data_IF_992980151779
#
_entry.id   IF_992980151779
#
_cell.length_a   1.000
_cell.length_b   1.000
_cell.length_c   1.000
_cell.angle_alpha   90.00
_cell.angle_beta   90.00
_cell.angle_gamma   90.00
#
_symmetry.space_group_name_H-M   'P 1'
#
loop_
_entity.id
_entity.type
_entity.pdbx_description
1 polymer ?
#
# COMPACT_ATOMS: atom_id res chain seq x y z
N UNK A 1 83.54 -54.89 17.71
CA UNK A 1 83.58 -53.73 18.81
C UNK A 1 82.61 -53.35 19.15
N UNK A 2 81.67 -53.45 20.33
CA UNK A 2 80.73 -52.52 21.16
C UNK A 2 79.52 -52.53 20.45
N UNK A 3 78.18 -53.20 20.93
CA UNK A 3 77.32 -52.90 22.13
C UNK A 3 76.01 -52.73 20.97
N UNK A 4 74.93 -53.11 20.97
CA UNK A 4 74.01 -53.43 21.97
C UNK A 4 72.64 -52.25 22.17
N UNK A 5 71.35 -52.96 21.38
CA UNK A 5 69.77 -52.44 22.42
C UNK A 5 69.34 -51.16 21.75
N UNK A 6 68.37 -51.34 21.31
CA UNK A 6 66.85 -51.11 21.45
C UNK A 6 66.03 -49.82 21.39
N UNK A 7 64.75 -49.17 20.91
CA UNK A 7 63.92 -48.44 21.22
C UNK A 7 63.98 -47.14 21.41
N UNK A 8 62.75 -46.87 21.64
CA UNK A 8 61.28 -46.20 21.01
C UNK A 8 60.34 -45.29 20.85
N UNK A 9 59.23 -45.19 20.43
CA UNK A 9 57.99 -44.75 20.48
C UNK A 9 57.70 -42.93 20.79
N UNK A 10 57.11 -42.69 19.59
CA UNK A 10 56.43 -40.87 20.17
C UNK A 10 54.82 -40.93 19.50
N UNK A 11 54.34 -41.06 20.55
CA UNK A 11 53.12 -39.94 21.55
C UNK A 11 52.26 -39.12 20.42
N UNK A 12 50.82 -39.82 20.63
CA UNK A 12 49.72 -39.30 20.03
C UNK A 12 49.36 -37.38 20.53
N UNK A 13 48.94 -36.75 20.22
CA UNK A 13 48.50 -35.19 21.37
C UNK A 13 47.88 -34.84 20.13
N UNK A 14 45.95 -35.08 20.68
CA UNK A 14 44.84 -34.33 20.08
C UNK A 14 44.54 -33.14 20.32
N UNK A 15 44.52 -32.06 19.96
CA UNK A 15 43.77 -30.51 20.09
C UNK A 15 42.64 -30.53 19.06
N UNK A 16 41.44 -30.12 19.87
CA UNK A 16 40.46 -29.56 19.80
C UNK A 16 40.05 -28.95 18.53
N UNK A 17 38.83 -29.10 17.58
CA UNK A 17 38.50 -27.87 16.39
C UNK A 17 37.47 -26.97 17.75
N UNK A 18 37.97 -26.13 18.19
CA UNK A 18 36.62 -25.22 18.78
C UNK A 18 36.37 -24.78 17.11
N UNK A 19 35.49 -24.59 16.66
CA UNK A 19 34.39 -23.75 15.94
C UNK A 19 33.96 -22.33 16.58
N UNK A 20 34.22 -20.95 16.53
CA UNK A 20 33.78 -20.02 16.99
C UNK A 20 32.89 -20.01 15.88
N UNK A 21 31.78 -19.28 16.01
CA UNK A 21 30.86 -18.31 15.67
C UNK A 21 30.82 -17.07 15.56
N UNK A 22 31.96 -16.33 14.68
CA UNK A 22 31.55 -15.12 14.66
C UNK A 22 31.10 -14.44 14.02
N UNK A 23 30.01 -13.44 14.75
CA UNK A 23 29.31 -12.63 14.49
C UNK A 23 29.59 -11.87 12.87
N UNK A 24 28.63 -11.26 12.39
CA UNK A 24 28.66 -10.74 11.55
C UNK A 24 29.02 -8.88 11.78
N UNK A 25 30.75 -8.65 11.69
CA UNK A 25 31.26 -7.85 11.56
C UNK A 25 31.27 -6.72 10.30
N UNK A 26 30.73 -5.38 10.06
CA UNK A 26 31.00 -4.83 9.23
C UNK A 26 32.49 -4.98 9.10
N UNK A 27 33.35 -5.80 8.22
CA UNK A 27 34.28 -5.42 8.02
C UNK A 27 34.97 -4.26 6.89
N UNK A 28 35.39 -3.12 7.80
CA UNK A 28 35.81 -2.17 6.74
C UNK A 28 37.03 -2.56 6.61
N UNK A 29 37.41 -3.54 5.66
CA UNK A 29 38.82 -3.63 4.61
C UNK A 29 39.24 -2.51 3.84
N UNK A 30 39.28 -1.10 3.99
CA UNK A 30 40.10 -0.03 3.38
C UNK A 30 40.54 -0.25 2.15
N UNK A 31 40.51 -0.68 1.10
CA UNK A 31 41.44 -0.60 -0.23
C UNK A 31 41.85 1.51 0.44
N UNK A 32 43.11 1.57 0.53
CA UNK A 32 43.75 2.59 0.61
C UNK A 32 43.11 4.01 -0.31
N UNK A 33 42.05 4.21 -0.81
CA UNK A 33 41.70 4.98 -1.32
C UNK A 33 41.36 6.18 -0.44
N UNK A 34 42.07 7.09 -0.04
CA UNK A 34 41.39 8.37 1.08
C UNK A 34 40.31 9.51 0.20
N UNK A 35 39.15 8.30 0.56
CA UNK A 35 37.82 9.32 0.90
C UNK A 35 38.22 10.73 1.89
N UNK A 36 38.15 12.17 1.39
CA UNK A 36 38.53 12.73 2.00
C UNK A 36 37.70 12.93 2.98
N UNK A 37 37.99 13.13 4.68
CA UNK A 37 37.36 13.14 5.90
C UNK A 37 36.66 14.55 5.86
N UNK A 38 35.66 14.69 5.25
CA UNK A 38 34.78 15.80 5.61
C UNK A 38 34.80 16.48 6.67
N UNK A 39 35.32 17.41 6.84
CA UNK A 39 35.16 18.38 8.65
C UNK A 39 33.75 18.56 8.92
N UNK A 40 33.65 18.52 9.99
CA UNK A 40 32.12 18.94 10.40
C UNK A 40 31.15 20.04 9.93
N UNK A 41 32.33 20.98 9.52
CA UNK A 41 31.53 22.37 8.47
C UNK A 41 31.05 21.72 7.09
N UNK A 42 32.31 21.33 6.63
CA UNK A 42 31.27 20.15 4.87
C UNK A 42 30.39 19.42 5.24
N UNK A 43 29.94 18.99 6.33
CA UNK A 43 28.63 18.17 6.56
C UNK A 43 27.97 19.15 6.84
N UNK A 44 28.16 20.01 7.82
CA UNK A 44 26.83 21.16 8.10
C UNK A 44 26.38 21.89 6.63
N UNK A 45 27.19 22.13 5.92
CA UNK A 45 27.06 22.92 5.01
C UNK A 45 26.10 22.11 4.06
N UNK A 46 26.41 20.94 3.53
CA UNK A 46 25.20 19.98 2.91
C UNK A 46 24.52 19.58 3.66
N UNK A 47 23.81 19.48 4.82
CA UNK A 47 22.86 18.76 5.61
C UNK A 47 22.17 19.83 6.36
N UNK A 48 20.95 19.63 6.70
CA UNK A 48 19.95 20.47 7.46
C UNK A 48 19.74 19.70 9.04
N UNK A 49 20.61 20.41 9.88
CA UNK A 49 20.20 19.73 11.28
C UNK A 49 19.89 20.25 12.24
N UNK A 50 18.46 19.74 12.79
CA UNK A 50 17.34 20.44 13.43
C UNK A 50 17.15 19.21 14.60
N UNK A 51 17.19 20.49 15.49
CA UNK A 51 17.11 19.72 17.16
C UNK A 51 15.74 19.57 17.00
N UNK A 52 15.12 18.16 17.73
CA UNK A 52 14.11 17.77 18.23
C UNK A 52 13.61 19.08 19.40
N UNK A 53 13.08 19.35 19.67
CA UNK A 53 12.66 20.56 21.12
C UNK A 53 10.69 20.31 20.42
N UNK A 54 9.90 21.04 22.02
CA UNK A 54 8.73 20.72 21.96
C UNK A 54 8.07 21.89 20.98
N UNK A 55 8.72 23.24 20.59
CA UNK A 55 8.53 23.80 19.56
C UNK A 55 8.39 22.97 18.07
N UNK A 56 9.62 22.82 17.42
CA UNK A 56 9.60 21.53 16.94
C UNK A 56 8.71 20.50 16.74
N UNK A 57 8.38 19.65 17.83
CA UNK A 57 7.01 19.14 17.26
C UNK A 57 5.98 19.56 17.45
N UNK A 58 5.55 20.60 17.89
CA UNK A 58 4.56 21.61 17.63
C UNK A 58 4.27 21.90 16.48
N UNK A 59 5.26 22.77 15.55
CA UNK A 59 5.23 22.73 13.71
C UNK A 59 5.17 21.41 13.12
N UNK A 60 5.72 20.60 12.97
CA UNK A 60 5.46 19.44 12.71
C UNK A 60 4.22 18.47 12.46
N UNK A 61 3.54 18.22 13.90
CA UNK A 61 2.17 18.61 14.42
C UNK A 61 1.39 19.44 13.46
N UNK A 62 1.42 20.27 13.51
CA UNK A 62 0.70 21.70 12.71
C UNK A 62 0.69 21.42 11.33
N UNK A 63 1.78 21.53 10.75
CA UNK A 63 2.17 21.17 9.18
C UNK A 63 1.30 19.91 8.55
N UNK A 64 1.58 19.03 9.51
CA UNK A 64 0.81 17.08 9.24
C UNK A 64 -0.64 17.77 9.14
N UNK A 65 -0.88 18.26 10.07
CA UNK A 65 -2.79 19.08 10.46
C UNK A 65 -2.87 19.77 9.07
N UNK A 66 -2.40 20.56 8.40
CA UNK A 66 -2.41 21.54 7.62
C UNK A 66 -2.49 20.57 6.21
N UNK A 67 -1.75 19.70 6.08
CA UNK A 67 -1.51 19.00 4.95
C UNK A 67 -2.90 18.14 4.88
N UNK A 68 -2.83 17.38 5.53
CA UNK A 68 -4.54 16.88 5.35
C UNK A 68 -5.72 17.45 5.89
N UNK A 69 -5.71 18.64 5.93
CA UNK A 69 -6.92 20.01 5.55
C UNK A 69 -7.27 20.12 4.54
N UNK A 70 -5.55 20.32 3.70
CA UNK A 70 -5.79 21.13 2.13
C UNK A 70 -6.27 19.75 1.72
N UNK A 71 -5.53 18.09 1.51
CA UNK A 71 -6.00 17.48 0.81
C UNK A 71 -7.75 16.98 1.12
N UNK A 72 -8.11 16.79 2.35
CA UNK A 72 -9.75 16.14 2.71
C UNK A 72 -10.32 17.85 2.07
N UNK A 73 -10.16 19.01 2.19
CA UNK A 73 -10.52 19.98 1.36
C UNK A 73 -10.59 20.20 0.06
N UNK A 74 -9.46 19.50 -0.87
CA UNK A 74 -9.28 18.82 -2.05
C UNK A 74 -10.36 17.93 -2.72
N UNK A 75 -10.41 16.84 -1.09
CA UNK A 75 -11.38 15.71 -1.73
C UNK A 75 -12.60 15.94 -1.89
N UNK A 76 -13.21 17.17 -0.85
CA UNK A 76 -14.27 17.18 -1.04
C UNK A 76 -14.69 18.09 -2.18
N UNK A 77 -14.03 19.20 -2.95
CA UNK A 77 -14.35 19.93 -3.53
C UNK A 77 -14.41 19.22 -5.06
N UNK A 78 -13.90 17.91 -5.36
CA UNK A 78 -13.90 16.37 -6.07
C UNK A 78 -15.25 16.00 -5.98
N UNK A 79 -15.41 15.93 -4.78
CA UNK A 79 -16.41 14.82 -4.17
C UNK A 79 -18.28 15.55 -3.82
N UNK A 80 -17.99 16.72 -3.62
CA UNK A 80 -19.33 17.49 -3.99
C UNK A 80 -20.01 17.49 -4.92
N UNK A 81 -19.53 17.16 -6.31
CA UNK A 81 -20.44 16.58 -7.47
C UNK A 81 -21.35 15.60 -7.57
N UNK A 82 -21.15 14.36 -6.50
CA UNK A 82 -21.67 13.12 -6.44
C UNK A 82 -22.50 13.26 -5.02
N UNK A 83 -23.50 14.52 -5.22
CA UNK A 83 -24.85 14.38 -3.95
C UNK A 83 -25.10 13.02 -4.71
N UNK A 84 -25.74 12.01 -3.63
CA UNK A 84 -26.33 10.39 -3.90
C UNK A 84 -27.14 10.46 -5.16
N UNK A 85 -26.51 9.99 -5.88
CA UNK A 85 -26.99 10.03 -7.29
C UNK A 85 -27.92 8.58 -6.94
N UNK A 86 -29.15 8.37 -7.44
CA UNK A 86 -29.63 7.10 -7.28
C UNK A 86 -29.19 6.25 -8.35
N UNK A 87 -27.91 5.45 -7.90
CA UNK A 87 -27.24 4.58 -8.24
C UNK A 87 -28.16 3.50 -9.25
N UNK A 88 -27.70 3.78 -10.65
CA UNK A 88 -28.77 3.34 -12.14
C UNK A 88 -27.36 2.36 -12.82
N UNK A 89 -27.33 1.19 -12.87
CA UNK A 89 -27.07 0.24 -13.53
C UNK A 89 -27.63 0.55 -15.13
N UNK A 90 -26.75 1.15 -16.29
CA UNK A 90 -26.55 1.14 -17.48
C UNK A 90 -26.23 0.01 -17.95
N UNK A 91 -27.07 -0.88 -18.82
CA UNK A 91 -26.45 -2.25 -19.89
C UNK A 91 -25.26 -1.40 -20.73
N UNK A 92 -24.27 -2.66 -20.69
CA UNK A 92 -23.05 -2.08 -21.44
C UNK A 92 -22.81 -3.31 -22.64
N UNK A 93 -22.57 -2.54 -23.62
CA UNK A 93 -21.65 -3.79 -24.40
C UNK A 93 -21.20 -5.39 -23.84
N UNK A 94 -21.71 -5.98 -24.45
CA UNK A 94 -20.82 -7.67 -23.72
C UNK A 94 -21.91 -8.24 -22.65
N UNK A 95 -22.73 -7.26 -22.11
CA UNK A 95 -23.73 -7.81 -21.14
C UNK A 95 -24.73 -9.50 -21.76
N UNK A 96 -25.23 -9.95 -21.24
CA UNK A 96 -26.06 -10.81 -21.22
C UNK A 96 -27.43 -10.27 -20.81
N UNK A 97 -28.09 -9.78 -21.69
CA UNK A 97 -29.72 -10.10 -20.65
C UNK A 97 -30.55 -11.20 -20.68
N UNK A 98 -31.24 -10.83 -20.19
CA UNK A 98 -32.60 -12.31 -20.19
C UNK A 98 -33.24 -11.54 -20.52
N UNK A 99 -34.53 -11.55 -21.34
CA UNK A 99 -35.89 -11.64 -21.67
C UNK A 99 -36.69 -12.79 -21.52
N UNK A 100 -37.49 -12.39 -20.66
CA UNK A 100 -39.07 -13.33 -19.97
C UNK A 100 -40.24 -12.67 -20.76
N UNK A 101 -41.08 -13.74 -21.58
CA UNK A 101 -42.22 -13.20 -22.35
C UNK A 101 -43.05 -14.46 -21.42
N UNK A 102 -44.15 -13.50 -20.85
CA UNK A 102 -45.14 -14.64 -20.36
C UNK A 102 -45.94 -15.21 -21.25
N UNK A 103 -46.06 -16.60 -20.80
CA UNK A 103 -47.55 -16.97 -21.80
C UNK A 103 -46.96 -17.79 -23.30
N UNK A 104 -45.69 -17.28 -23.45
CA UNK A 104 -44.93 -17.24 -25.06
C UNK A 104 -43.51 -17.77 -24.54
N UNK A 105 -43.65 -19.45 -24.33
CA UNK A 105 -42.23 -20.14 -24.03
C UNK A 105 -41.05 -19.98 -25.18
N UNK A 106 -41.83 -20.02 -26.33
CA UNK A 106 -41.22 -19.88 -27.82
C UNK A 106 -40.30 -18.89 -27.84
N UNK A 107 -40.81 -17.73 -27.20
CA UNK A 107 -39.98 -16.55 -27.40
C UNK A 107 -38.96 -16.93 -25.97
N UNK A 108 -38.19 -17.08 -25.19
CA UNK A 108 -37.85 -17.39 -23.99
C UNK A 108 -37.02 -18.46 -24.10
N UNK A 109 -36.98 -19.35 -25.29
CA UNK A 109 -36.38 -20.35 -25.28
C UNK A 109 -36.70 -20.96 -26.89
N UNK A 110 -35.68 -20.01 -28.27
CA UNK A 110 -36.17 -20.28 -29.42
C UNK A 110 -35.69 -21.95 -30.06
N UNK A 111 -34.94 -22.27 -28.93
CA UNK A 111 -34.05 -23.65 -29.38
C UNK A 111 -34.31 -25.33 -28.96
N UNK A 112 -35.09 -24.79 -27.72
CA UNK A 112 -35.62 -26.72 -26.99
C UNK A 112 -34.79 -27.37 -26.35
N UNK A 113 -33.96 -26.86 -26.28
CA UNK A 113 -32.68 -27.71 -25.34
C UNK A 113 -32.02 -26.56 -24.43
N UNK A 114 -31.81 -26.69 -22.92
CA UNK A 114 -31.33 -26.09 -22.19
C UNK A 114 -30.39 -26.20 -21.88
N UNK A 115 -29.41 -24.98 -21.55
CA UNK A 115 -28.67 -24.88 -20.65
C UNK A 115 -28.34 -23.81 -20.33
N UNK A 116 -28.79 -23.20 -18.64
CA UNK A 116 -28.79 -21.51 -18.48
C UNK A 116 -27.48 -20.26 -19.20
N UNK A 117 -27.15 -21.21 -19.96
CA UNK A 117 -26.36 -20.52 -21.22
C UNK A 117 -26.89 -19.66 -21.85
N UNK A 118 -27.85 -20.77 -22.90
CA UNK A 118 -28.64 -20.67 -23.83
C UNK A 118 -29.96 -19.27 -23.90
N UNK A 119 -30.11 -19.20 -22.68
CA UNK A 119 -31.37 -18.28 -22.54
C UNK A 119 -30.85 -16.85 -22.55
N UNK A 120 -29.76 -16.76 -22.67
CA UNK A 120 -29.44 -15.04 -22.50
C UNK A 120 -29.27 -14.81 -23.89
N UNK A 121 -29.04 -12.77 -24.14
CA UNK A 121 -29.51 -12.58 -25.61
C UNK A 121 -27.96 -11.57 -25.25
N UNK A 122 -27.24 -11.72 -25.75
CA UNK A 122 -25.27 -11.11 -25.41
C UNK A 122 -25.91 -9.36 -26.58
N UNK A 123 -25.71 -8.51 -25.75
CA UNK A 123 -25.09 -7.53 -26.43
C UNK A 123 -24.09 -6.87 -27.23
N UNK A 124 -24.01 -6.70 -28.33
CA UNK A 124 -23.04 -6.99 -29.45
C UNK A 124 -22.30 -5.15 -29.13
N UNK A 125 -21.08 -5.31 -29.66
CA UNK A 125 -20.23 -4.06 -29.77
C UNK A 125 -20.65 -2.73 -29.85
N UNK A 126 -21.90 -2.70 -30.69
CA UNK A 126 -22.68 -1.73 -31.53
C UNK A 126 -23.97 -1.20 -30.08
N UNK A 127 -23.50 -1.92 -28.83
CA UNK A 127 -24.99 -1.53 -28.22
C UNK A 127 -26.26 -1.72 -28.80
N UNK A 128 -26.46 -3.19 -29.14
CA UNK A 128 -27.50 -3.89 -29.72
C UNK A 128 -27.90 -5.11 -29.59
N UNK A 129 -28.89 -6.23 -29.38
CA UNK A 129 -28.95 -7.21 -29.40
C UNK A 129 -30.17 -8.05 -30.54
N UNK A 130 -30.41 -8.74 -30.54
CA UNK A 130 -31.76 -9.32 -31.71
C UNK A 130 -32.57 -9.84 -30.64
N UNK A 131 -34.00 -9.91 -31.33
CA UNK A 131 -34.69 -10.50 -30.15
C UNK A 131 -35.64 -11.05 -31.55
N UNK A 132 -36.51 -12.36 -31.85
CA UNK A 132 -37.57 -12.47 -32.33
C UNK A 132 -38.68 -11.12 -32.78
N UNK A 133 -39.10 -11.46 -33.48
CA UNK A 133 -40.09 -10.59 -34.47
C UNK A 133 -39.96 -8.86 -34.27
N UNK A 134 -39.43 -8.31 -33.59
CA UNK A 134 -38.60 -7.34 -33.29
C UNK A 134 -37.37 -6.90 -33.94
N UNK A 135 -36.94 -7.75 -34.11
CA UNK A 135 -35.12 -7.76 -34.71
C UNK A 135 -34.25 -6.61 -33.79
N UNK A 136 -33.47 -5.91 -34.40
CA UNK A 136 -32.30 -5.36 -33.23
C UNK A 136 -33.12 -4.54 -32.45
N UNK A 137 -33.06 -4.13 -30.96
CA UNK A 137 -33.21 -3.97 -30.06
C UNK A 137 -32.14 -3.07 -29.43
N UNK A 138 -31.72 -1.74 -28.96
CA UNK A 138 -30.73 -1.16 -28.43
C UNK A 138 -30.81 -0.76 -26.65
N UNK A 139 -29.73 -1.70 -26.29
CA UNK A 139 -29.35 -2.19 -25.03
C UNK A 139 -28.68 -0.94 -24.41
N UNK A 140 -27.39 -0.86 -25.05
CA UNK A 140 -25.92 -0.03 -24.38
C UNK A 140 -26.88 1.31 -24.11
N UNK A 141 -26.23 1.74 -22.60
CA UNK A 141 -26.34 2.85 -22.32
C UNK A 141 -27.96 3.02 -21.85
N UNK A 142 -28.57 2.17 -21.74
CA UNK A 142 -30.39 2.24 -21.32
C UNK A 142 -30.17 1.60 -19.75
N UNK A 143 -31.50 1.52 -19.16
CA UNK A 143 -32.06 0.74 -18.02
C UNK A 143 -33.04 -0.32 -18.50
N UNK A 144 -32.51 -1.30 -17.64
CA UNK A 144 -33.61 -2.74 -17.81
C UNK A 144 -34.95 -2.19 -18.45
N UNK A 145 -35.17 -1.07 -17.32
CA UNK A 145 -36.90 -0.47 -17.71
C UNK A 145 -37.04 0.06 -18.88
N UNK A 146 -36.50 1.21 -19.32
CA UNK A 146 -36.10 1.54 -20.62
C UNK A 146 -36.56 0.60 -21.46
N UNK A 147 -35.14 -0.50 -21.41
CA UNK A 147 -35.72 -1.42 -22.45
C UNK A 147 -36.75 -2.20 -22.34
N UNK A 148 -37.41 -2.76 -21.40
CA UNK A 148 -38.49 -3.52 -21.22
C UNK A 148 -39.70 -2.42 -21.75
N UNK A 149 -39.69 -1.59 -21.69
CA UNK A 149 -40.95 -0.48 -22.29
C UNK A 149 -40.59 -0.67 -23.91
N UNK A 150 -39.55 -0.49 -24.47
CA UNK A 150 -39.24 -0.60 -25.88
C UNK A 150 -39.53 -1.41 -26.23
N UNK A 151 -39.34 -2.77 -26.11
CA UNK A 151 -40.13 -3.78 -26.36
C UNK A 151 -41.33 -4.54 -26.65
N UNK A 152 -42.13 -4.07 -25.19
CA UNK A 152 -43.32 -3.91 -24.75
C UNK A 152 -43.97 -3.46 -25.92
N UNK A 153 -43.77 -1.78 -26.56
CA UNK A 153 -44.49 -1.25 -27.64
C UNK A 153 -44.18 -1.77 -29.05
N UNK A 154 -43.11 -2.60 -29.12
CA UNK A 154 -42.89 -2.84 -29.99
C UNK A 154 -43.54 -4.41 -30.77
N UNK A 155 -43.19 -5.71 -29.49
CA UNK A 155 -44.05 -6.50 -29.65
C UNK A 155 -45.59 -6.47 -29.64
N UNK A 156 -46.30 -5.65 -28.77
CA UNK A 156 -47.61 -5.42 -29.24
C UNK A 156 -48.23 -5.20 -30.46
N UNK A 157 -47.35 -5.22 -32.04
CA UNK A 157 -47.67 -5.31 -32.50
C UNK A 157 -47.87 -7.18 -33.44
N UNK A 158 -47.53 -7.66 -32.49
CA UNK A 158 -47.44 -9.43 -33.12
C UNK A 158 -47.99 -10.22 -31.77
N UNK A 159 -48.40 -9.75 -30.54
CA UNK A 159 -48.56 -9.93 -29.49
C UNK A 159 -49.93 -9.05 -28.21
N UNK A 160 -51.03 -9.71 -28.12
CA UNK A 160 -51.89 -9.30 -27.20
C UNK A 160 -51.08 -8.73 -25.89
N UNK A 161 -51.35 -7.46 -25.58
CA UNK A 161 -50.79 -7.29 -24.23
C UNK A 161 -49.66 -8.11 -23.71
N UNK A 162 -48.56 -7.96 -24.31
CA UNK A 162 -47.49 -8.86 -23.62
C UNK A 162 -46.70 -8.24 -22.47
N UNK A 163 -46.76 -8.95 -21.56
CA UNK A 163 -46.18 -8.93 -20.82
C UNK A 163 -44.52 -9.27 -20.41
N UNK A 164 -43.77 -8.73 -20.58
CA UNK A 164 -42.34 -9.02 -20.52
C UNK A 164 -41.43 -8.52 -19.17
N UNK A 165 -40.30 -9.05 -18.92
CA UNK A 165 -39.19 -8.98 -17.99
C UNK A 165 -38.17 -8.97 -18.59
N UNK A 166 -37.24 -7.53 -18.56
CA UNK A 166 -35.84 -7.91 -18.93
C UNK A 166 -34.88 -7.79 -17.64
N UNK A 167 -33.90 -8.37 -17.69
CA UNK A 167 -32.50 -8.56 -16.50
C UNK A 167 -31.81 -8.66 -17.33
N UNK A 168 -30.15 -8.21 -16.17
CA UNK A 168 -29.12 -8.72 -16.59
C UNK A 168 -29.18 -10.21 -16.20
N UNK A 169 -28.57 -11.16 -17.13
CA UNK A 169 -27.98 -12.35 -16.29
C UNK A 169 -26.44 -12.35 -16.38
N UNK A 170 -25.76 -11.62 -16.85
CA UNK A 170 -24.64 -11.88 -16.78
C UNK A 170 -23.69 -10.24 -16.57
N UNK A 171 -23.38 -9.81 -16.16
CA UNK A 171 -22.85 -8.31 -16.13
C UNK A 171 -20.98 -8.43 -17.04
N UNK A 172 -21.00 -8.19 -17.89
CA UNK A 172 -19.86 -8.19 -18.62
C UNK A 172 -18.73 -6.94 -18.96
N UNK A 173 -20.05 -6.41 -19.17
CA UNK A 173 -19.27 -5.01 -19.62
C UNK A 173 -18.99 -4.19 -18.78
N UNK A 174 -19.15 -3.98 -17.83
CA UNK A 174 -18.59 -2.65 -16.92
C UNK A 174 -17.68 -3.51 -15.57
N UNK A 175 -16.49 -3.33 -15.56
CA UNK A 175 -16.00 -3.70 -14.57
C UNK A 175 -14.80 -2.68 -13.69
N UNK A 176 -14.99 -2.84 -12.64
CA UNK A 176 -13.42 -2.49 -11.39
C UNK A 176 -12.59 -3.20 -11.82
N UNK A 177 -11.14 -2.82 -11.34
CA UNK A 177 -9.72 -3.39 -11.17
C UNK A 177 -9.54 -3.37 -9.69
N UNK A 178 -9.15 -4.45 -9.21
CA UNK A 178 -8.57 -4.98 -8.15
C UNK A 178 -6.80 -5.35 -7.82
N UNK A 179 -5.84 -4.57 -7.55
CA UNK A 179 -4.28 -5.33 -7.83
C UNK A 179 -3.41 -4.62 -6.46
N UNK A 180 -2.50 -5.54 -6.67
CA UNK A 180 -1.52 -5.64 -5.28
C UNK A 180 -2.14 -6.58 -4.02
N UNK A 181 -1.74 -6.29 -2.98
CA UNK A 181 -1.67 -6.90 -1.14
C UNK A 181 -3.61 -7.34 -1.10
N UNK A 182 -4.26 -7.91 -2.49
CA UNK A 182 -5.45 -8.79 -1.71
C UNK A 182 -5.27 -10.40 -1.98
N UNK A 183 -6.58 -10.62 -1.25
CA UNK A 183 -6.23 -12.08 -1.76
C UNK A 183 -6.60 -12.73 -2.88
N UNK A 184 -7.35 -12.26 -3.87
CA UNK A 184 -7.47 -12.67 -5.58
C UNK A 184 -7.50 -11.20 -6.14
N UNK A 185 -6.71 -10.79 -6.81
CA UNK A 185 -6.15 -9.77 -7.60
C UNK A 185 -6.95 -9.59 -8.86
N UNK A 186 -8.05 -8.48 -9.85
CA UNK A 186 -8.32 -9.13 -10.54
C UNK A 186 -9.21 -8.31 -11.30
N UNK A 187 -10.04 -8.25 -12.33
CA UNK A 187 -11.56 -7.25 -12.40
C UNK A 187 -12.66 -8.03 -11.62
N UNK A 188 -13.74 -6.89 -10.93
CA UNK A 188 -14.89 -7.11 -10.22
C UNK A 188 -15.97 -6.42 -11.25
N UNK A 189 -16.68 -7.77 -11.74
CA UNK A 189 -18.04 -6.50 -12.46
C UNK A 189 -18.93 -5.74 -11.50
N UNK A 190 -19.06 -4.29 -12.26
CA UNK A 190 -20.12 -3.57 -11.76
C UNK A 190 -21.75 -4.27 -12.09
N UNK A 191 -22.62 -4.14 -11.27
CA UNK A 191 -23.57 -4.57 -11.42
C UNK A 191 -24.95 -3.98 -11.33
N UNK A 192 -25.86 -4.18 -11.08
CA UNK A 192 -27.34 -3.34 -10.17
C UNK A 192 -26.97 -3.21 -8.89
N UNK A 193 -26.14 -3.68 -8.64
CA UNK A 193 -25.32 -3.15 -6.63
C UNK A 193 -24.82 -2.28 -7.17
N UNK A 194 -24.79 -1.31 -6.60
CA UNK A 194 -23.21 -0.35 -6.32
C UNK A 194 -22.06 -1.05 -5.99
N UNK A 195 -20.94 -0.58 -6.39
CA UNK A 195 -20.22 -1.24 -6.30
C UNK A 195 -19.13 -0.51 -5.84
N UNK A 196 -19.02 -0.22 -4.15
CA UNK A 196 -17.95 0.36 -3.14
C UNK A 196 -16.76 -0.28 -3.44
N UNK A 197 -16.01 0.81 -2.70
CA UNK A 197 -15.03 0.26 -2.20
C UNK A 197 -14.47 -0.45 -1.35
N UNK A 198 -14.95 -1.01 -0.14
CA UNK A 198 -15.60 -1.72 1.05
C UNK A 198 -15.85 -3.58 0.25
N UNK A 199 -16.86 -3.44 -0.80
CA UNK A 199 -17.76 -4.38 -2.01
C UNK A 199 -16.34 -5.21 -2.59
N UNK A 200 -15.85 -4.46 -3.23
CA UNK A 200 -14.33 -4.72 -4.13
C UNK A 200 -13.95 -5.45 -3.47
N UNK A 201 -13.23 -4.88 -2.30
CA UNK A 201 -12.51 -5.31 -1.69
C UNK A 201 -12.75 -6.98 -1.08
N UNK A 202 -13.42 -7.13 -0.15
CA UNK A 202 -14.38 -8.23 -0.21
C UNK A 202 -14.69 -9.15 -1.40
N UNK A 203 -15.18 -8.70 -2.31
CA UNK A 203 -15.04 -9.75 -2.96
C UNK A 203 -13.70 -10.32 -4.12
N UNK A 204 -12.81 -9.48 -3.74
CA UNK A 204 -11.42 -9.93 -3.78
C UNK A 204 -10.75 -10.69 -2.76
N UNK A 205 -11.75 -11.15 -2.20
CA UNK A 205 -11.47 -12.13 -0.50
C UNK A 205 -10.64 -11.36 0.78
N UNK A 206 -10.63 -10.04 0.15
CA UNK A 206 -9.66 -9.17 1.47
C UNK A 206 -8.74 -8.59 1.48
N UNK A 207 -7.88 -8.68 2.36
CA UNK A 207 -6.12 -7.89 2.19
C UNK A 207 -5.74 -8.91 3.26
N UNK A 208 -4.74 -8.57 2.08
CA UNK A 208 -3.35 -9.70 2.52
C UNK A 208 -2.72 -8.72 4.19
N UNK A 209 -2.06 -9.74 4.85
CA UNK A 209 -1.09 -9.30 6.32
C UNK A 209 -0.32 -8.06 5.82
N UNK A 210 0.20 -8.33 4.76
CA UNK A 210 1.61 -7.18 4.27
C UNK A 210 0.90 -5.63 3.11
N UNK A 211 -0.56 -5.58 3.35
CA UNK A 211 -1.37 -4.51 2.56
C UNK A 211 -0.79 -2.92 3.30
N UNK A 212 -0.82 -2.11 2.53
CA UNK A 212 -0.82 -0.96 3.23
C UNK A 212 -2.08 -0.02 3.46
N UNK A 213 -3.00 -0.18 4.32
CA UNK A 213 -4.04 0.42 4.33
C UNK A 213 -4.67 1.50 4.65
N UNK A 214 -3.26 2.71 4.63
CA UNK A 214 -3.14 4.29 4.64
C UNK A 214 -2.74 4.25 3.14
N UNK A 215 -1.57 3.93 2.50
CA UNK A 215 -1.82 4.19 0.78
C UNK A 215 -1.92 3.80 -0.19
N UNK A 216 -3.04 3.25 -0.15
CA UNK A 216 -4.24 2.31 -1.12
C UNK A 216 -4.59 4.00 -2.41
N UNK A 217 -4.01 3.18 -3.30
CA UNK A 217 -4.39 3.89 -4.17
C UNK A 217 -5.89 3.72 -5.46
N UNK A 218 -6.11 4.85 -5.55
CA UNK A 218 -7.49 4.44 -6.93
C UNK A 218 -7.13 5.46 -8.34
N UNK A 219 -6.48 4.97 -9.11
CA UNK A 219 -6.78 5.73 -10.49
C UNK A 219 -8.00 5.41 -10.99
N UNK A 220 -8.58 7.24 -11.30
CA UNK A 220 -9.55 7.24 -12.14
C UNK A 220 -9.38 8.06 -13.36
N UNK A 221 -9.28 7.22 -14.04
CA UNK A 221 -9.27 8.13 -15.68
C UNK A 221 -7.72 8.74 -15.65
N UNK A 222 -6.63 8.00 -14.91
CA UNK A 222 -5.47 9.04 -14.94
C UNK A 222 -4.71 9.63 -13.48
N UNK A 223 -6.20 9.98 -12.83
CA UNK A 223 -6.11 10.30 -11.34
C UNK A 223 -6.12 9.37 -10.50
N UNK A 224 -4.76 9.58 -9.97
CA UNK A 224 -4.87 9.30 -8.64
C UNK A 224 -5.00 9.99 -7.42
N UNK A 225 -5.81 8.91 -6.53
CA UNK A 225 -6.58 9.30 -5.32
C UNK A 225 -6.00 8.94 -4.16
N UNK A 226 -5.49 8.50 -3.07
CA UNK A 226 -5.08 8.36 -2.04
C UNK A 226 -6.14 7.91 -1.08
N UNK A 227 -6.30 6.72 -0.54
CA UNK A 227 -7.42 6.75 0.36
C UNK A 227 -7.08 5.60 1.27
N UNK A 228 -7.42 6.06 2.65
CA UNK A 228 -7.16 5.73 3.53
C UNK A 228 -8.35 4.30 4.39
N UNK A 229 -7.49 3.18 4.26
CA UNK A 229 -8.78 2.29 4.35
C UNK A 229 -8.69 1.78 6.11
N UNK A 230 -7.40 2.42 6.69
CA UNK A 230 -7.35 2.16 7.96
C UNK A 230 -8.47 3.35 8.95
N UNK A 231 -8.51 4.75 8.04
CA UNK A 231 -9.48 5.22 8.62
C UNK A 231 -11.12 4.64 8.45
N UNK A 232 -11.41 3.77 7.15
CA UNK A 232 -12.28 3.56 6.95
C UNK A 232 -12.85 2.33 7.68
N UNK A 233 -11.92 1.63 8.06
CA UNK A 233 -12.50 0.00 8.85
C UNK A 233 -12.14 0.02 10.36
N UNK A 234 -11.21 0.88 10.69
CA UNK A 234 -10.68 1.03 11.90
C UNK A 234 -11.70 2.30 12.73
N UNK A 235 -11.64 3.71 12.25
CA UNK A 235 -11.99 4.78 12.50
C UNK A 235 -13.43 4.91 12.27
N UNK A 236 -13.83 4.17 11.18
CA UNK A 236 -15.07 4.30 10.61
C UNK A 236 -15.69 5.81 9.47
N UNK A 237 -14.43 5.79 8.86
CA UNK A 237 -15.01 7.08 8.43
C UNK A 237 -15.11 6.63 7.03
N UNK A 238 -16.58 6.48 6.35
CA UNK A 238 -16.84 6.49 5.29
C UNK A 238 -16.60 7.57 4.10
N UNK A 239 -16.35 8.49 4.35
CA UNK A 239 -15.82 9.54 3.12
C UNK A 239 -14.74 9.02 2.35
N UNK A 240 -14.18 7.62 3.16
CA UNK A 240 -13.51 7.01 2.35
C UNK A 240 -13.76 6.02 0.86
N UNK A 241 -15.26 5.52 1.25
CA UNK A 241 -16.15 4.08 0.52
C UNK A 241 -16.32 4.85 -0.53
N UNK A 242 -15.20 4.67 -1.73
CA UNK A 242 -16.21 5.62 -2.76
C UNK A 242 -16.93 5.00 -3.86
N UNK A 243 -17.82 5.10 -4.15
CA UNK A 243 -18.58 4.29 -5.11
C UNK A 243 -17.39 4.70 -6.36
N UNK A 244 -17.08 3.06 -7.17
CA UNK A 244 -16.56 2.99 -8.11
C UNK A 244 -16.98 3.37 -9.48
N UNK A 245 -16.39 2.85 -10.28
CA UNK A 245 -16.89 3.84 -11.53
C UNK A 245 -16.17 2.33 -12.77
N UNK A 246 -16.74 2.06 -13.88
CA UNK A 246 -15.94 1.98 -15.11
C UNK A 246 -14.66 2.23 -15.22
N UNK A 247 -13.62 0.91 -15.33
CA UNK A 247 -12.12 1.53 -15.30
C UNK A 247 -11.56 1.93 -14.19
N UNK A 248 -11.78 2.16 -13.02
CA UNK A 248 -11.10 2.24 -12.20
C UNK A 248 -10.37 1.09 -11.36
N UNK A 249 -8.87 1.56 -10.92
CA UNK A 249 -8.11 0.45 -10.71
C UNK A 249 -7.52 0.74 -9.20
N UNK A 250 -8.17 0.47 -8.37
CA UNK A 250 -7.51 0.32 -6.87
C UNK A 250 -6.54 -0.51 -6.91
N UNK A 251 -5.20 0.03 -6.57
CA UNK A 251 -4.08 -0.60 -6.27
C UNK A 251 -3.81 -0.31 -4.59
N UNK A 252 -3.97 -1.77 -3.75
CA UNK A 252 -3.53 -2.05 -2.87
C UNK A 252 -1.88 -2.29 -2.56
N UNK A 253 -0.92 -1.15 -1.98
CA UNK A 253 0.28 -1.77 -2.11
C UNK A 253 0.89 -2.22 -0.73
N UNK A 254 2.28 -2.91 -0.99
CA UNK A 254 2.72 -3.54 0.10
C UNK A 254 3.89 -2.82 0.82
N UNK A 255 3.62 -2.86 2.30
CA UNK A 255 4.22 -2.09 2.94
C UNK A 255 5.28 -2.36 3.68
N UNK A 256 5.71 -3.50 3.32
CA UNK A 256 7.50 -4.01 3.20
C UNK A 256 8.33 -2.83 2.96
N UNK A 257 8.17 -1.73 1.92
CA UNK A 257 8.91 -0.98 2.46
C UNK A 257 8.65 0.26 2.79
N UNK A 258 7.99 -0.21 4.28
CA UNK A 258 7.39 1.31 5.12
C UNK A 258 7.87 0.84 6.24
N UNK A 259 9.65 0.72 6.39
CA UNK A 259 10.37 0.17 7.57
C UNK A 259 11.10 1.49 8.11
N UNK A 260 11.40 1.59 8.95
CA UNK A 260 12.08 2.57 10.31
C UNK A 260 13.30 1.38 10.21
N UNK A 261 14.53 2.11 10.28
CA UNK A 261 15.94 1.47 10.57
C UNK A 261 16.42 1.90 11.68
N UNK A 262 17.18 0.87 12.36
CA UNK A 262 17.48 1.91 14.17
C UNK A 262 18.98 1.26 13.93
N UNK A 263 19.92 1.65 14.18
CA UNK A 263 21.36 1.37 13.81
C UNK A 263 22.20 2.08 15.05
N UNK A 264 23.24 2.00 15.48
CA UNK A 264 24.10 2.16 16.08
C UNK A 264 24.32 1.37 17.57
N UNK A 265 24.93 2.51 18.54
CA UNK A 265 24.82 2.29 19.68
C UNK A 265 23.66 1.87 20.69
N UNK A 266 22.32 1.28 20.16
CA UNK A 266 21.00 0.54 20.61
C UNK A 266 21.96 -1.22 21.30
N UNK A 267 21.04 -1.44 22.22
CA UNK A 267 21.05 -3.42 22.61
C UNK A 267 20.85 -4.09 21.42
N UNK A 268 20.21 -3.75 20.23
CA UNK A 268 19.67 -4.54 19.77
C UNK A 268 19.15 -3.81 18.19
N UNK A 269 19.72 -3.39 17.22
CA UNK A 269 20.03 -2.97 15.76
C UNK A 269 18.83 -3.59 15.24
N UNK A 270 17.52 -3.36 14.60
CA UNK A 270 16.51 -3.69 13.86
C UNK A 270 16.20 -3.03 12.94
N UNK A 271 15.68 -3.61 11.80
CA UNK A 271 14.23 -2.78 10.84
C UNK A 271 13.05 -3.59 11.51
N UNK A 272 12.17 -2.22 11.54
CA UNK A 272 10.60 -2.72 11.77
C UNK A 272 10.15 -1.79 10.71
N UNK A 273 8.60 -2.78 10.01
CA UNK A 273 7.94 -2.36 9.33
C UNK A 273 6.83 -1.41 10.15
N UNK A 274 6.38 -0.18 9.86
CA UNK A 274 5.78 0.95 10.32
C UNK A 274 4.30 0.11 10.91
N UNK A 275 3.29 0.68 12.15
CA UNK A 275 2.75 0.24 12.41
C UNK A 275 1.66 0.88 12.11
N UNK A 276 -0.05 0.88 11.18
CA UNK A 276 -0.97 1.33 11.22
C UNK A 276 -1.28 2.76 11.56
N UNK A 277 -0.80 2.59 13.29
CA UNK A 277 -1.15 3.51 14.34
C UNK A 277 -0.15 4.39 14.62
N UNK A 278 0.71 4.62 13.98
CA UNK A 278 2.14 5.73 14.13
C UNK A 278 3.54 4.79 14.38
N UNK A 279 4.69 4.92 14.47
CA UNK A 279 5.63 4.81 15.03
C UNK A 279 6.53 5.56 15.56
N UNK A 280 6.68 5.92 16.96
CA UNK A 280 7.18 7.39 17.19
C UNK A 280 8.65 6.72 17.33
N UNK A 281 9.69 7.60 17.91
CA UNK A 281 11.17 7.52 18.46
C UNK A 281 11.39 6.58 19.26
N UNK A 282 10.57 6.93 20.22
CA UNK A 282 10.58 5.94 21.44
C UNK A 282 10.44 5.15 21.06
N UNK A 283 9.07 4.48 20.53
CA UNK A 283 8.67 3.22 20.38
C UNK A 283 9.92 2.30 19.53
N UNK A 284 10.54 3.55 18.64
CA UNK A 284 12.14 2.85 17.94
C UNK A 284 12.88 2.38 18.89
N UNK A 285 13.59 3.56 19.55
CA UNK A 285 14.78 2.93 21.06
C UNK A 285 14.09 1.96 21.91
N UNK A 286 12.72 1.78 22.36
CA UNK A 286 11.86 0.84 22.70
C UNK A 286 12.07 -0.38 22.43
N UNK A 287 12.13 -0.88 21.04
CA UNK A 287 11.72 -2.22 20.60
C UNK A 287 13.31 -2.59 20.20
N UNK A 288 13.98 -1.48 20.33
CA UNK A 288 15.83 -1.87 20.39
C UNK A 288 16.12 -2.42 21.49
N UNK A 289 15.55 -2.11 22.61
CA UNK A 289 15.60 -2.59 24.32
C UNK A 289 16.67 -1.35 24.67
N UNK A 290 16.33 -0.09 24.43
CA UNK A 290 16.65 1.24 24.67
C UNK A 290 18.14 1.33 23.96
N UNK A 291 19.14 2.49 24.73
CA UNK A 291 20.62 2.58 24.26
C UNK A 291 21.42 1.71 25.22
N UNK A 292 22.85 1.51 24.08
CA UNK A 292 23.92 0.65 25.10
C UNK A 292 24.07 1.46 26.17
N UNK A 293 24.22 0.89 27.45
CA UNK A 293 24.35 1.86 28.83
C UNK A 293 25.96 2.07 28.89
N UNK A 294 26.66 1.16 28.14
CA UNK A 294 28.27 1.23 28.34
C UNK A 294 28.88 1.97 27.20
N UNK A 295 28.34 1.87 25.87
CA UNK A 295 28.87 2.41 24.63
C UNK A 295 28.17 3.47 23.84
N UNK A 296 26.97 3.48 24.31
CA UNK A 296 26.29 4.93 23.81
C UNK A 296 26.64 6.18 24.29
N UNK A 297 26.26 7.42 23.79
CA UNK A 297 26.52 8.61 24.03
C UNK A 297 25.02 9.08 23.74
N UNK A 298 23.94 9.05 24.96
CA UNK A 298 22.60 9.16 24.97
C UNK A 298 22.52 10.89 24.52
N UNK A 299 23.43 11.91 24.30
CA UNK A 299 23.18 12.92 23.77
C UNK A 299 23.13 12.88 22.60
N UNK A 300 23.15 11.82 21.50
CA UNK A 300 23.85 12.01 20.12
C UNK A 300 22.81 10.48 19.45
N UNK A 301 21.26 11.17 19.91
CA UNK A 301 20.46 10.12 19.19
C UNK A 301 20.06 10.81 17.82
N UNK A 302 19.94 10.54 16.49
CA UNK A 302 20.08 11.26 15.40
C UNK A 302 18.65 10.31 14.56
N UNK A 303 17.81 10.86 13.94
CA UNK A 303 17.09 10.42 12.77
C UNK A 303 17.39 11.69 11.81
N UNK A 304 17.72 10.49 10.71
CA UNK A 304 18.04 10.57 8.80
C UNK A 304 16.87 10.29 8.41
N UNK A 305 16.19 11.38 7.60
CA UNK A 305 14.99 11.56 6.91
C UNK A 305 15.59 11.36 5.77
N UNK A 306 15.30 10.99 4.42
CA UNK A 306 15.44 11.60 3.11
C UNK A 306 14.61 12.64 2.82
N UNK A 307 15.17 13.39 2.22
CA UNK A 307 13.70 14.50 1.57
C UNK A 307 14.55 14.61 0.38
N UNK A 308 13.40 14.81 -0.31
CA UNK A 308 12.85 14.98 -1.95
C UNK A 308 14.25 15.86 -2.73
N UNK A 309 15.38 16.94 -1.89
CA UNK A 309 16.01 17.34 -2.67
C UNK A 309 17.36 17.22 -2.22
N UNK A 310 17.78 16.14 -2.08
CA UNK A 310 19.34 15.29 -2.13
C UNK A 310 19.71 15.53 -0.87
N UNK A 311 19.08 16.35 -0.04
CA UNK A 311 19.57 16.89 1.07
C UNK A 311 18.63 15.94 2.46
N UNK A 312 19.35 15.08 3.14
CA UNK A 312 18.78 14.61 4.18
C UNK A 312 18.61 15.63 5.54
N UNK A 313 17.28 15.44 5.81
CA UNK A 313 17.20 15.93 7.25
C UNK A 313 17.85 15.51 8.41
N UNK A 314 18.24 15.76 8.50
CA UNK A 314 19.24 15.49 10.93
C UNK A 314 17.96 15.57 11.45
N UNK A 315 17.03 15.04 12.37
CA UNK A 315 16.80 15.64 13.71
C UNK A 315 17.78 14.86 14.69
N UNK A 316 17.95 15.67 15.32
CA UNK A 316 19.09 15.45 16.74
C UNK A 316 17.90 15.53 18.14
N UNK A 317 18.15 14.36 18.77
CA UNK A 317 17.56 14.53 19.99
C UNK A 317 18.66 14.18 21.30
N UNK A 318 18.72 14.96 22.40
CA UNK A 318 19.59 15.17 23.33
C UNK A 318 18.89 14.22 24.43
N UNK A 319 18.78 12.48 24.25
CA UNK A 319 18.29 12.10 25.17
C UNK A 319 19.03 11.90 26.35
N UNK A 320 20.05 12.51 27.16
CA UNK A 320 20.93 12.35 28.34
C UNK A 320 20.04 12.82 29.59
N UNK A 321 18.72 12.82 28.89
CA UNK A 321 17.47 13.43 30.67
C UNK A 321 16.60 12.26 30.25
N UNK A 322 15.63 11.67 31.54
CA UNK A 322 14.47 10.99 30.81
C UNK A 322 13.04 11.65 30.44
N UNK A 323 12.84 13.29 30.41
CA UNK A 323 12.47 14.14 29.89
C UNK A 323 12.48 14.31 28.43
N UNK A 324 13.63 13.85 27.75
CA UNK A 324 13.44 13.41 26.59
C UNK A 324 13.07 11.93 25.76
N UNK A 325 12.56 11.48 26.17
CA UNK A 325 11.81 10.63 26.18
C UNK A 325 9.81 10.85 25.37
N UNK A 326 9.62 12.00 26.48
CA UNK A 326 8.23 12.42 26.29
C UNK A 326 8.28 13.38 24.63
N UNK A 327 9.83 14.11 24.05
CA UNK A 327 9.66 14.27 23.13
C UNK A 327 10.31 12.95 21.86
N UNK A 328 10.83 12.32 22.23
CA UNK A 328 10.99 10.85 21.53
C UNK A 328 9.38 10.32 20.83
N UNK A 329 8.46 10.16 22.39
CA UNK A 329 7.17 9.68 22.08
C UNK A 329 6.21 11.02 21.08
N UNK A 330 6.75 11.73 21.04
CA UNK A 330 5.90 12.77 20.18
C UNK A 330 6.32 13.20 18.97
N UNK A 331 7.90 12.25 18.42
CA UNK A 331 8.33 12.24 17.36
C UNK A 331 8.10 11.49 16.42
N UNK A 332 6.92 11.62 15.65
CA UNK A 332 6.46 10.61 14.57
C UNK A 332 7.50 9.86 13.45
N UNK A 333 8.01 8.92 13.76
CA UNK A 333 8.88 8.28 12.09
C UNK A 333 8.25 8.11 11.27
N UNK A 334 8.76 8.23 10.21
CA UNK A 334 8.33 8.13 8.38
C UNK A 334 8.40 6.80 8.01
N UNK A 335 7.95 6.48 6.95
CA UNK A 335 8.59 5.19 5.89
C UNK A 335 10.22 5.97 5.50
N UNK A 336 10.88 4.63 5.69
CA UNK A 336 12.84 4.95 5.82
C UNK A 336 13.18 5.60 6.53
N UNK A 337 13.07 6.37 7.30
CA UNK A 337 13.79 7.08 8.43
C UNK A 337 14.69 5.86 9.33
N UNK A 338 15.90 6.53 9.59
CA UNK A 338 17.52 5.92 10.00
C UNK A 338 17.49 6.50 11.08
N UNK A 339 17.00 5.94 12.32
CA UNK A 339 17.31 6.16 13.84
C UNK A 339 18.97 5.71 14.33
N UNK A 340 19.90 6.69 14.27
CA UNK A 340 21.35 6.45 14.36
C UNK A 340 21.58 6.68 15.85
N UNK A 341 22.20 6.02 16.52
CA UNK A 341 22.74 6.20 18.19
C UNK A 341 24.20 6.24 17.87
N UNK A 342 25.09 7.31 18.59
CA UNK A 342 26.71 7.62 18.36
C UNK A 342 27.14 6.72 19.36
N UNK A 343 28.42 6.67 19.20
CA UNK A 343 28.69 6.02 20.78
C UNK A 343 29.66 7.29 21.59
N UNK A 344 29.93 6.54 22.89
CA UNK A 344 30.86 7.06 23.77
C UNK A 344 32.14 7.19 23.30
N UNK A 345 32.84 8.28 23.23
CA UNK A 345 33.86 8.50 22.94
C UNK A 345 35.00 8.14 21.50
N UNK A 346 34.69 9.54 20.98
CA UNK A 346 35.73 9.58 19.80
C UNK A 346 34.36 9.82 18.59
N UNK A 347 34.31 11.26 18.34
CA UNK A 347 33.35 11.13 17.26
C UNK A 347 33.82 11.18 15.48
N UNK A 348 33.04 9.61 15.84
CA UNK A 348 33.17 8.80 14.37
C UNK A 348 31.96 9.24 13.53
N UNK A 349 30.82 9.90 13.60
CA UNK A 349 30.00 10.61 13.00
C UNK A 349 30.51 11.51 11.79
N UNK A 350 31.43 11.69 11.59
CA UNK A 350 32.21 12.62 10.31
C UNK A 350 32.68 11.59 9.92
N UNK A 351 32.71 10.23 9.99
CA UNK A 351 33.06 9.24 8.58
C UNK A 351 31.93 7.96 8.22
N UNK A 352 30.57 8.23 8.77
CA UNK A 352 29.63 7.51 8.21
C UNK A 352 28.78 8.86 7.35
N UNK A 353 29.08 10.11 7.36
CA UNK A 353 28.43 10.77 6.36
C UNK A 353 29.00 10.68 5.48
N UNK A 354 30.45 10.75 5.15
CA UNK A 354 31.57 11.33 4.12
C UNK A 354 31.45 9.46 3.38
N UNK A 355 30.54 8.27 4.00
CA UNK A 355 30.40 7.43 3.08
C UNK A 355 29.27 7.00 2.73
N UNK A 356 27.99 8.00 2.91
CA UNK A 356 26.71 7.77 2.19
C UNK A 356 26.49 8.87 1.50
N UNK A 357 27.18 9.88 1.14
CA UNK A 357 27.26 10.84 0.44
C UNK A 357 27.89 10.84 -0.76
N UNK A 358 27.67 10.87 -2.23
CA UNK A 358 27.77 10.20 -3.78
C UNK A 358 29.40 11.20 -3.50
N UNK A 359 30.21 10.81 -4.00
CA UNK A 359 31.71 11.23 -3.91
C UNK A 359 31.44 12.26 -5.66
N UNK A 360 31.00 13.50 -5.33
CA UNK A 360 31.19 14.36 -6.75
C UNK A 360 32.46 14.66 -7.02
N UNK A 361 32.99 13.67 -8.13
CA UNK A 361 33.85 13.82 -8.74
C UNK A 361 33.43 14.97 -10.01
#
# INVERSE_FOLDING_TARGET
>A
MKKIVTRPALVLASAALLAGCTGMHLGIEAEDEKIPDLTPEQIHAKVEIHRISPQTVQRLRTQAQAEASIEQARLDVMSSSAETESYTYLVAPSDVLQVTVWNHPELNNPGGQITNETAGRTVAADGFFYYPYIGRVKAAGRTVGAIRSEMAGRLATYLTEPQIDVSVLKYRGRKAYVVGQVEKPGPVPITDEPLFLTSLITQAGGLQNEADLTGVLLNRNGVLRTLDLYALYYKGDMSQNLLLQEGDIVNVPQRTQDKVFVLGEVVKPHSKILPWDGYSLADALGDASGLNPVTSKASQVYVIRAADQDRPQIWHLDASSPTALVLADSFALQPRDVVYVDAAGVTRWSRVIGQILPTAS
#
